data_IF_596199245829
#
_entry.id   IF_596199245829
#
_cell.length_a   1.000
_cell.length_b   1.000
_cell.length_c   1.000
_cell.angle_alpha   90.00
_cell.angle_beta   90.00
_cell.angle_gamma   90.00
#
_symmetry.space_group_name_H-M   'P 1'
#
loop_
_entity.id
_entity.type
_entity.pdbx_description
1 polymer ?
#
# COMPACT_ATOMS: atom_id res chain seq x y z
N UNK A 1 -1.07 20.02 -7.51
CA UNK A 1 -0.92 18.29 -8.02
C UNK A 1 -0.20 17.63 -6.71
N UNK A 2 -1.05 16.51 -5.88
CA UNK A 2 0.11 15.43 -4.92
C UNK A 2 0.44 15.44 -5.00
N UNK A 3 1.98 15.26 -5.34
CA UNK A 3 2.75 14.52 -5.30
C UNK A 3 2.56 13.37 -4.19
N UNK A 4 2.36 12.61 -4.53
CA UNK A 4 2.43 10.82 -3.29
C UNK A 4 3.28 10.16 -3.68
N UNK A 5 3.93 9.89 -2.57
CA UNK A 5 5.44 8.78 -3.31
C UNK A 5 5.58 7.93 -2.13
N UNK A 6 5.54 6.39 -2.64
CA UNK A 6 5.62 5.11 -1.97
C UNK A 6 7.00 5.48 -0.41
N UNK A 7 6.61 4.15 0.13
CA UNK A 7 7.17 4.49 1.26
C UNK A 7 8.27 3.53 0.02
N UNK A 8 8.19 2.39 0.23
CA UNK A 8 9.00 1.55 -0.33
C UNK A 8 8.68 0.95 -1.63
N UNK A 9 9.69 0.66 -2.75
CA UNK A 9 9.25 -0.18 -3.80
C UNK A 9 10.12 -1.72 -3.90
N UNK A 10 10.14 -2.11 -3.36
CA UNK A 10 10.64 -3.52 -3.08
C UNK A 10 10.76 -4.22 -4.33
N UNK A 11 11.96 -4.94 -4.75
CA UNK A 11 12.08 -5.83 -5.80
C UNK A 11 11.43 -5.61 -7.22
N UNK A 12 11.64 -4.02 -7.32
CA UNK A 12 10.59 -3.71 -8.35
C UNK A 12 9.26 -3.74 -8.58
N UNK A 13 8.85 -4.64 -7.94
CA UNK A 13 7.59 -5.13 -8.24
C UNK A 13 6.27 -4.89 -7.31
N UNK A 14 6.80 -4.79 -6.02
CA UNK A 14 6.01 -4.67 -4.76
C UNK A 14 6.13 -3.08 -3.94
N UNK A 15 4.88 -2.51 -4.11
CA UNK A 15 4.55 -1.24 -3.17
C UNK A 15 4.51 -1.79 -1.86
N UNK A 16 5.13 -1.13 -0.54
CA UNK A 16 5.26 -1.29 0.58
C UNK A 16 4.87 -0.02 1.35
N UNK A 17 3.85 0.02 2.02
CA UNK A 17 2.85 1.64 2.84
C UNK A 17 3.23 1.06 4.23
N UNK A 18 4.00 1.89 4.98
CA UNK A 18 4.12 1.61 6.43
C UNK A 18 2.97 2.62 6.65
N UNK A 19 1.97 2.80 8.22
CA UNK A 19 1.35 3.10 8.65
C UNK A 19 1.85 3.58 10.62
N UNK A 20 1.36 4.01 11.42
CA UNK A 20 1.49 4.15 12.52
C UNK A 20 0.60 4.95 13.31
N UNK A 21 -1.16 4.06 12.69
CA UNK A 21 -1.68 4.60 13.39
C UNK A 21 -2.60 3.69 14.21
N UNK A 22 -3.81 4.35 14.70
CA UNK A 22 -4.23 3.22 16.04
C UNK A 22 -5.29 1.83 15.39
N UNK A 23 -5.98 2.55 13.89
CA UNK A 23 -6.78 1.72 13.20
C UNK A 23 -6.37 1.80 11.67
N UNK A 24 -6.30 0.47 10.41
CA UNK A 24 -6.22 0.90 9.79
C UNK A 24 -7.91 1.07 9.11
N UNK A 25 -8.02 1.93 8.10
CA UNK A 25 -9.36 2.49 7.74
C UNK A 25 -9.05 2.60 5.65
N UNK A 26 -10.43 2.63 5.01
CA UNK A 26 -10.19 2.58 4.13
C UNK A 26 -9.69 3.91 3.28
N UNK A 27 -9.30 4.75 4.07
CA UNK A 27 -8.32 5.71 2.80
C UNK A 27 -7.26 5.06 2.47
N UNK A 28 -6.28 4.47 3.29
CA UNK A 28 -4.86 3.72 3.19
C UNK A 28 -5.18 2.79 1.95
N UNK A 29 -6.42 2.07 2.36
CA UNK A 29 -6.95 1.15 1.17
C UNK A 29 -6.90 2.11 -0.02
N UNK A 30 -7.68 3.09 -0.54
CA UNK A 30 -7.97 3.75 -1.46
C UNK A 30 -6.54 4.03 -2.24
N UNK A 31 -5.83 4.42 -0.87
CA UNK A 31 -3.91 5.18 -1.41
C UNK A 31 -3.55 4.27 -2.11
N UNK A 32 -3.35 2.80 -1.50
CA UNK A 32 -2.45 1.72 -2.34
C UNK A 32 -2.95 1.42 -3.30
N UNK A 33 -4.26 1.35 -3.36
CA UNK A 33 -5.16 0.62 -5.27
C UNK A 33 -4.72 1.83 -6.12
N UNK A 34 -4.52 3.24 -5.61
CA UNK A 34 -4.35 4.43 -6.70
C UNK A 34 -3.13 4.35 -7.06
N UNK A 35 -1.68 3.15 -6.38
CA UNK A 35 -0.52 3.38 -6.16
C UNK A 35 -0.24 2.03 -7.38
N UNK A 36 -0.88 1.53 -6.93
CA UNK A 36 -1.03 0.10 -8.10
C UNK A 36 -1.36 -0.30 -9.31
N UNK A 37 -2.77 1.31 -9.65
CA UNK A 37 -3.03 1.34 -11.09
C UNK A 37 -2.27 2.41 -11.54
N UNK A 38 -1.39 3.58 -10.90
CA UNK A 38 -0.56 4.30 -11.38
C UNK A 38 0.37 4.07 -12.27
N UNK A 39 1.45 3.14 -11.03
CA UNK A 39 2.67 2.55 -10.93
C UNK A 39 2.34 1.40 -12.66
N UNK A 40 1.23 0.65 -12.22
CA UNK A 40 1.04 -0.81 -12.91
C UNK A 40 1.97 -1.96 -12.49
N UNK A 41 2.20 -2.39 -11.38
CA UNK A 41 2.81 -3.13 -10.26
C UNK A 41 1.65 -3.79 -10.02
N UNK A 42 1.79 -5.09 -9.47
CA UNK A 42 1.07 -6.21 -9.25
C UNK A 42 0.43 -6.46 -7.84
N UNK A 43 1.63 -5.65 -6.65
CA UNK A 43 1.59 -6.30 -5.47
C UNK A 43 1.59 -4.84 -4.59
N UNK A 44 0.16 -4.59 -3.77
CA UNK A 44 0.98 -3.57 -2.48
C UNK A 44 0.50 -4.19 -1.51
N UNK A 45 1.67 -4.06 -0.21
CA UNK A 45 1.40 -4.14 1.31
C UNK A 45 1.58 -2.82 1.80
N UNK A 46 0.17 -3.12 3.08
CA UNK A 46 -0.15 -1.74 3.66
C UNK A 46 0.30 -2.65 4.90
N UNK A 47 1.27 -2.18 6.20
CA UNK A 47 1.36 -2.65 6.69
C UNK A 47 1.39 -1.27 8.39
N UNK A 48 0.74 -1.81 9.15
CA UNK A 48 0.01 -0.82 9.94
C UNK A 48 1.23 -1.21 11.95
N UNK A 49 2.03 -0.64 12.24
CA UNK A 49 2.16 -0.62 13.47
C UNK A 49 1.88 -0.02 14.75
N UNK A 50 1.20 0.72 14.47
CA UNK A 50 0.38 1.94 15.70
C UNK A 50 -0.82 1.56 16.00
N UNK A 51 -1.23 0.32 15.58
CA UNK A 51 -2.50 -0.19 16.58
C UNK A 51 -1.87 -1.32 17.25
N UNK A 52 -2.87 -2.10 18.57
CA UNK A 52 -2.28 -2.96 19.64
C UNK A 52 -1.52 -4.49 19.25
N UNK A 53 -2.49 -4.63 17.94
CA UNK A 53 -1.19 -5.80 17.34
C UNK A 53 -0.50 -5.30 16.08
N UNK A 54 -0.05 -5.73 14.92
CA UNK A 54 0.58 -6.03 13.92
C UNK A 54 -0.61 -6.29 12.75
N UNK A 55 -1.14 -4.99 12.17
CA UNK A 55 -2.38 -4.85 11.06
C UNK A 55 -1.81 -4.97 9.53
N UNK A 56 -2.13 -5.62 8.91
CA UNK A 56 -1.54 -5.84 7.29
C UNK A 56 -2.55 -6.34 6.45
N UNK A 57 -2.67 -5.72 5.10
CA UNK A 57 -3.54 -6.11 3.95
C UNK A 57 -2.63 -5.94 2.54
N UNK A 58 -2.87 -7.46 2.08
CA UNK A 58 -2.23 -7.18 0.83
C UNK A 58 -3.42 -7.26 -0.46
N UNK A 59 -2.78 -6.33 -1.48
CA UNK A 59 -3.48 -5.91 -2.56
C UNK A 59 -2.84 -6.53 -3.81
N UNK A 60 -3.72 -7.16 -4.63
CA UNK A 60 -3.41 -7.67 -6.29
C UNK A 60 -3.77 -7.14 -6.90
N UNK A 61 -3.15 -6.29 -8.27
CA UNK A 61 -3.43 -5.89 -9.25
C UNK A 61 -4.19 -6.96 -10.32
N UNK A 62 -5.16 -7.31 -10.29
CA UNK A 62 -5.68 -8.03 -11.23
C UNK A 62 -5.50 -8.31 -13.02
N UNK A 63 -5.00 -6.87 -13.19
CA UNK A 63 -4.66 -6.54 -14.46
C UNK A 63 -2.61 -6.51 -14.72
N UNK A 64 -2.11 -7.24 -13.66
CA UNK A 64 -0.08 -6.94 -13.79
C UNK A 64 -0.69 -8.27 -14.64
N UNK A 65 0.68 -8.15 -15.35
CA UNK A 65 0.96 -9.33 -16.18
C UNK A 65 2.88 -9.88 -16.39
#
# INVERSE_FOLDING_TARGET
ATSYRADFICFDTVILEIKSLGKLNTLQEAQILNYLKATGLGVGLLINFGAESLQYKRFVNTKWK
#
